data_IF_912635941991
#
_entry.id   IF_912635941991
#
_cell.length_a   1.000
_cell.length_b   1.000
_cell.length_c   1.000
_cell.angle_alpha   90.00
_cell.angle_beta   90.00
_cell.angle_gamma   90.00
#
_symmetry.space_group_name_H-M   'P 1'
#
loop_
_entity.id
_entity.type
_entity.pdbx_description
1 polymer ?
#
# COMPACT_ATOMS: atom_id res chain seq x y z
N UNK A 1 -2.79 -9.41 -11.84
CA UNK A 1 -3.84 -8.92 -10.84
C UNK A 1 -4.95 -10.30 -11.18
N UNK A 2 -5.74 -10.19 -12.10
CA UNK A 2 -7.01 -10.70 -12.06
C UNK A 2 -6.47 -12.37 -12.15
N UNK A 3 -5.04 -12.65 -12.95
CA UNK A 3 -5.30 -14.10 -13.14
C UNK A 3 -4.55 -14.41 -11.94
N UNK A 4 -4.04 -13.52 -10.81
CA UNK A 4 -3.84 -13.96 -9.48
C UNK A 4 -4.99 -14.32 -8.54
N UNK A 5 -6.28 -13.53 -8.61
CA UNK A 5 -7.23 -14.01 -7.94
C UNK A 5 -8.20 -15.40 -8.58
N UNK A 6 -8.22 -15.04 -10.14
CA UNK A 6 -8.73 -16.37 -10.14
C UNK A 6 -7.92 -17.94 -9.85
N UNK A 7 -7.10 -17.58 -9.93
CA UNK A 7 -5.82 -18.92 -9.27
C UNK A 7 -6.02 -19.35 -7.79
N UNK A 8 -6.06 -17.95 -7.23
CA UNK A 8 -6.72 -17.74 -5.68
C UNK A 8 -8.09 -18.34 -5.12
N UNK A 9 -8.92 -18.58 -6.46
CA UNK A 9 -10.33 -18.78 -6.49
C UNK A 9 -10.21 -20.31 -6.58
N UNK A 10 -9.72 -20.54 -7.56
CA UNK A 10 -9.68 -21.94 -7.87
C UNK A 10 -9.04 -22.52 -6.82
N UNK A 11 -8.00 -22.57 -6.40
CA UNK A 11 -7.66 -23.31 -4.89
C UNK A 11 -7.76 -23.24 -3.68
N UNK A 12 -8.71 -22.03 -3.22
CA UNK A 12 -9.76 -22.23 -2.27
C UNK A 12 -10.81 -23.14 -2.64
N UNK A 13 -11.79 -23.02 -4.32
CA UNK A 13 -12.54 -24.22 -4.06
C UNK A 13 -11.94 -25.66 -4.27
N UNK A 14 -10.96 -26.28 -4.19
CA UNK A 14 -10.08 -27.35 -4.33
C UNK A 14 -10.31 -27.69 -2.69
N UNK A 15 -9.69 -26.83 -2.04
CA UNK A 15 -9.28 -26.86 -0.38
C UNK A 15 -10.67 -27.03 0.19
N UNK A 16 -11.91 -26.32 -0.10
CA UNK A 16 -12.81 -26.36 0.14
C UNK A 16 -13.51 -27.75 -0.05
N UNK A 17 -13.71 -28.28 -1.35
CA UNK A 17 -14.38 -29.25 -1.73
C UNK A 17 -13.42 -30.73 -0.64
N UNK A 18 -11.68 -30.65 -0.75
CA UNK A 18 -11.41 -31.57 0.20
C UNK A 18 -11.95 -31.38 1.69
N UNK A 19 -11.67 -30.43 2.20
CA UNK A 19 -11.89 -30.03 3.87
C UNK A 19 -13.39 -30.16 3.90
N UNK A 20 -14.69 -30.44 3.18
CA UNK A 20 -15.52 -30.26 3.04
C UNK A 20 -16.39 -28.80 3.76
N UNK A 21 -15.46 -27.99 3.83
CA UNK A 21 -15.96 -26.63 4.68
C UNK A 21 -17.08 -25.80 3.07
N UNK A 22 -17.74 -24.94 3.66
CA UNK A 22 -18.56 -24.17 3.40
C UNK A 22 -17.70 -22.96 2.35
N UNK A 23 -17.96 -23.35 0.93
CA UNK A 23 -17.22 -21.78 -0.11
C UNK A 23 -18.05 -20.53 0.66
N UNK A 24 -17.55 -19.84 0.97
CA UNK A 24 -17.62 -18.44 1.22
C UNK A 24 -16.93 -17.17 0.60
N UNK A 25 -17.69 -17.07 -1.18
CA UNK A 25 -17.24 -16.20 -2.55
C UNK A 25 -17.20 -14.99 -2.20
N UNK A 26 -15.99 -13.98 -1.96
CA UNK A 26 -16.40 -12.32 -1.74
C UNK A 26 -17.26 -11.88 -2.75
N UNK A 27 -18.03 -11.14 -2.26
CA UNK A 27 -19.10 -10.37 -3.00
C UNK A 27 -18.48 -9.80 -3.83
N UNK A 28 -19.24 -9.19 -5.16
CA UNK A 28 -18.61 -8.63 -6.47
C UNK A 28 -18.24 -6.97 -5.51
N UNK A 29 -18.89 -6.42 -4.49
CA UNK A 29 -18.15 -5.45 -3.88
C UNK A 29 -17.09 -5.25 -3.01
N UNK A 30 -16.61 -6.51 -2.41
CA UNK A 30 -15.70 -6.70 -1.79
C UNK A 30 -14.10 -7.06 -2.77
N UNK A 31 -14.81 -7.81 -3.94
CA UNK A 31 -14.04 -7.58 -5.25
C UNK A 31 -13.70 -6.40 -5.52
N UNK A 32 -14.12 -5.74 -6.01
CA UNK A 32 -14.19 -4.40 -6.33
C UNK A 32 -13.21 -3.10 -5.49
N UNK A 33 -13.90 -3.50 -4.28
CA UNK A 33 -12.91 -2.86 -3.16
C UNK A 33 -11.32 -3.40 -3.12
N UNK A 34 -11.25 -4.70 -2.66
CA UNK A 34 -9.97 -5.39 -3.07
C UNK A 34 -9.36 -4.79 -3.91
N UNK A 35 -9.92 -4.78 -5.36
CA UNK A 35 -8.91 -4.16 -6.71
C UNK A 35 -8.71 -3.14 -6.66
N UNK A 36 -9.73 -2.35 -6.05
CA UNK A 36 -9.53 -0.77 -6.25
C UNK A 36 -8.80 -0.56 -5.37
N UNK A 37 -8.51 -1.06 -3.97
CA UNK A 37 -7.50 -0.84 -3.17
C UNK A 37 -6.09 -0.86 -3.63
N UNK A 38 -5.80 -2.29 -4.01
CA UNK A 38 -4.72 -2.86 -4.61
C UNK A 38 -3.90 -1.96 -5.61
N UNK A 39 -4.80 -1.22 -6.57
CA UNK A 39 -4.54 0.04 -7.77
C UNK A 39 -4.02 1.21 -7.18
N UNK A 40 -4.58 1.60 -6.26
CA UNK A 40 -4.30 2.28 -5.60
C UNK A 40 -2.93 2.34 -4.77
N UNK A 41 -2.98 1.63 -4.10
CA UNK A 41 -1.65 0.93 -3.32
C UNK A 41 -0.33 0.94 -4.53
N UNK A 42 -0.76 -0.17 -5.60
CA UNK A 42 0.69 0.29 -6.80
C UNK A 42 0.32 1.37 -7.36
N UNK A 43 -0.50 2.33 -7.62
CA UNK A 43 -0.50 3.56 -8.14
C UNK A 43 0.49 5.12 -7.23
N UNK A 44 0.35 4.66 -6.05
CA UNK A 44 1.17 5.24 -5.03
C UNK A 44 2.62 5.06 -5.21
N UNK A 45 3.14 3.39 -5.00
CA UNK A 45 4.03 3.64 -5.43
C UNK A 45 5.09 3.68 -6.53
N UNK A 46 3.83 3.28 -7.72
CA UNK A 46 4.58 3.81 -8.99
C UNK A 46 4.51 5.26 -9.18
N UNK A 47 4.09 6.08 -8.81
CA UNK A 47 3.87 7.47 -8.66
C UNK A 47 4.66 8.06 -7.91
N UNK A 48 5.35 7.67 -6.95
CA UNK A 48 6.75 8.04 -6.14
C UNK A 48 8.03 7.31 -6.54
N UNK A 49 7.74 6.17 -7.51
CA UNK A 49 8.88 5.72 -8.21
C UNK A 49 9.40 6.57 -9.55
N UNK A 50 8.07 7.10 -10.27
CA UNK A 50 8.08 8.02 -11.57
C UNK A 50 8.74 9.42 -11.14
N UNK A 51 7.74 9.61 -10.11
CA UNK A 51 8.60 11.29 -9.38
C UNK A 51 9.99 11.09 -9.10
N UNK A 52 10.28 10.24 -8.50
CA UNK A 52 12.14 10.31 -8.30
C UNK A 52 12.50 9.92 -9.52
N UNK A 53 12.11 8.88 -10.76
CA UNK A 53 12.59 9.15 -11.56
C UNK A 53 13.19 10.32 -12.94
N UNK A 54 11.73 11.09 -12.52
CA UNK A 54 11.76 12.34 -13.06
C UNK A 54 12.66 13.55 -12.50
N UNK A 55 13.16 13.66 -11.55
CA UNK A 55 13.76 14.52 -10.01
C UNK A 55 15.64 14.33 -10.27
N UNK A 56 15.76 12.77 -10.53
CA UNK A 56 17.16 12.24 -10.87
C UNK A 56 17.38 12.14 -11.90
N UNK A 57 18.88 12.13 -12.31
CA UNK A 57 19.64 11.62 -13.66
C UNK A 57 19.90 10.61 -13.16
N UNK A 58 19.34 9.22 -13.93
CA UNK A 58 19.85 8.06 -13.68
C UNK A 58 18.47 6.94 -12.84
N UNK A 59 19.30 5.66 -13.40
CA UNK A 59 18.07 4.67 -11.99
C UNK A 59 18.85 4.28 -11.04
N UNK A 60 19.84 4.23 -10.70
CA UNK A 60 20.61 3.87 -9.23
C UNK A 60 20.52 4.82 -8.02
N UNK A 61 19.90 6.01 -8.58
CA UNK A 61 20.19 7.07 -7.28
C UNK A 61 18.35 7.00 -6.67
N UNK A 62 17.37 6.99 -7.77
CA UNK A 62 16.12 6.63 -7.36
C UNK A 62 15.69 5.35 -6.74
N UNK A 63 16.40 4.29 -7.20
CA UNK A 63 15.66 3.57 -6.68
C UNK A 63 16.47 3.19 -5.32
N UNK A 64 17.61 3.30 -4.84
CA UNK A 64 18.85 3.23 -4.05
C UNK A 64 17.60 4.68 -2.66
N UNK A 65 17.13 5.38 -3.03
CA UNK A 65 16.39 6.36 -2.48
C UNK A 65 14.98 5.70 -2.04
N UNK A 66 14.58 5.04 -3.03
CA UNK A 66 13.15 4.36 -2.85
C UNK A 66 13.02 3.49 -1.85
N UNK A 67 14.36 2.60 -1.73
CA UNK A 67 14.88 1.42 -0.61
C UNK A 67 15.17 2.03 0.44
N UNK A 68 15.95 2.99 0.61
CA UNK A 68 16.35 3.87 1.85
C UNK A 68 15.04 4.31 2.37
N UNK A 69 13.90 5.17 1.93
CA UNK A 69 12.39 5.47 2.15
C UNK A 69 11.96 4.33 3.10
N UNK A 70 11.72 3.26 2.38
CA UNK A 70 10.89 2.25 3.20
C UNK A 70 11.17 1.44 4.15
N UNK A 71 12.81 1.10 4.04
CA UNK A 71 13.16 0.35 5.34
C UNK A 71 14.06 1.52 6.22
N UNK A 72 14.41 2.48 5.94
CA UNK A 72 14.65 3.03 7.31
C UNK A 72 13.92 4.41 7.62
N UNK A 73 13.57 5.35 7.06
CA UNK A 73 12.61 6.46 7.38
C UNK A 73 10.94 5.72 8.08
N UNK A 74 10.77 4.80 6.93
CA UNK A 74 9.20 4.03 7.33
C UNK A 74 9.68 3.20 8.68
N UNK A 75 10.43 2.07 8.52
CA UNK A 75 11.01 1.34 9.84
C UNK A 75 11.17 1.93 10.81
N UNK A 76 12.27 2.60 10.58
CA UNK A 76 12.61 3.55 12.41
C UNK A 76 11.69 4.36 12.64
N UNK A 77 10.69 5.06 11.46
CA UNK A 77 9.57 5.99 12.58
C UNK A 77 8.54 5.12 13.06
N UNK A 78 8.06 4.00 12.65
CA UNK A 78 7.42 3.32 13.10
C UNK A 78 7.73 1.98 14.27
N UNK A 79 8.99 2.11 14.38
CA UNK A 79 9.64 1.16 15.39
C UNK A 79 9.69 2.11 16.79
N UNK A 80 10.31 3.36 16.11
CA UNK A 80 10.34 4.64 17.44
C UNK A 80 8.68 4.94 17.93
N UNK A 81 8.22 4.97 17.35
CA UNK A 81 6.48 5.60 17.61
C UNK A 81 6.17 4.57 18.31
N UNK A 82 6.00 2.97 18.03
CA UNK A 82 4.89 2.00 18.25
C UNK A 82 6.06 1.67 20.09
N UNK A 83 7.38 1.80 20.00
CA UNK A 83 8.23 1.27 20.89
C UNK A 83 8.58 2.92 21.98
N UNK A 84 8.87 3.58 21.92
CA UNK A 84 9.82 4.71 22.29
C UNK A 84 8.77 6.34 22.53
N UNK A 85 8.47 6.57 21.93
CA UNK A 85 7.44 7.69 21.67
C UNK A 85 6.48 7.87 20.80
N UNK A 86 5.76 7.77 21.91
CA UNK A 86 4.43 8.26 21.02
C UNK A 86 3.25 9.52 20.78
N UNK A 87 4.24 10.24 20.86
CA UNK A 87 4.15 11.37 20.30
C UNK A 87 4.81 11.65 19.13
N UNK A 88 4.83 10.50 18.33
CA UNK A 88 5.50 10.11 16.80
C UNK A 88 4.43 9.61 16.28
N UNK A 89 3.30 9.14 16.96
CA UNK A 89 1.89 8.51 16.12
C UNK A 89 1.81 9.28 14.92
N UNK A 90 1.27 10.64 15.04
CA UNK A 90 0.48 11.14 14.14
C UNK A 90 0.96 11.28 12.74
N UNK A 91 3.09 11.06 13.17
CA UNK A 91 4.22 11.64 11.92
C UNK A 91 3.84 9.55 11.37
N UNK A 92 3.88 8.91 12.11
CA UNK A 92 3.96 7.20 11.56
C UNK A 92 2.79 7.12 10.88
N UNK A 93 1.43 7.71 10.90
CA UNK A 93 0.15 7.63 10.64
C UNK A 93 -0.11 8.11 9.14
N UNK A 94 0.91 9.05 8.64
CA UNK A 94 1.22 9.87 7.84
C UNK A 94 1.87 8.94 6.73
N UNK A 95 2.76 8.35 7.49
CA UNK A 95 3.82 7.89 6.02
C UNK A 95 2.63 6.85 5.23
N UNK A 96 3.47 6.75 3.67
CA UNK A 96 2.25 5.89 2.96
C UNK A 96 2.34 4.32 2.92
N UNK A 97 3.50 3.91 3.55
CA UNK A 97 3.39 2.44 3.75
C UNK A 97 2.34 1.88 4.79
N UNK A 98 2.57 3.04 5.89
CA UNK A 98 1.46 2.47 6.88
C UNK A 98 0.32 2.64 6.67
N UNK A 99 -0.58 3.82 5.77
CA UNK A 99 -1.45 3.57 5.34
C UNK A 99 -2.06 2.89 4.42
N UNK A 100 -1.19 2.33 3.46
CA UNK A 100 -0.92 0.97 2.68
C UNK A 100 -0.82 -0.11 3.49
N UNK A 101 -0.18 -0.77 4.28
CA UNK A 101 -0.76 -1.57 5.17
C UNK A 101 -2.49 -1.59 6.17
N UNK A 102 -2.50 -0.70 7.03
CA UNK A 102 -3.90 -0.23 7.10
C UNK A 102 -5.10 -0.42 6.26
N UNK A 103 -4.94 -0.07 4.64
CA UNK A 103 -5.64 -0.39 3.93
C UNK A 103 -5.74 -1.75 4.30
N UNK A 104 -4.66 -2.97 3.46
CA UNK A 104 -4.81 -4.07 3.30
C UNK A 104 -5.44 -4.69 4.81
N UNK A 105 -4.84 -4.36 5.44
CA UNK A 105 -5.45 -4.74 7.01
C UNK A 105 -7.50 -4.37 7.27
N UNK A 106 -7.59 -3.81 6.35
CA UNK A 106 -9.32 -2.95 6.69
C UNK A 106 -9.85 -4.25 5.85
N UNK A 107 -9.20 -4.42 4.95
CA UNK A 107 -10.07 -5.58 3.10
C UNK A 107 -9.76 -7.14 4.02
N UNK A 108 -8.90 -7.57 5.29
CA UNK A 108 -8.78 -8.60 5.76
C UNK A 108 -10.55 -9.28 6.16
N UNK A 109 -10.69 -10.25 6.05
CA UNK A 109 -11.39 -10.84 6.46
C UNK A 109 -11.81 -11.38 8.62
N UNK A 110 -12.11 -10.66 8.88
CA UNK A 110 -12.35 -10.89 10.87
C UNK A 110 -11.56 -9.48 11.22
N UNK A 111 -10.67 -8.66 10.16
CA UNK A 111 -9.97 -7.83 10.95
C UNK A 111 -8.19 -7.98 11.41
N UNK A 112 -8.15 -8.99 10.55
CA UNK A 112 -6.84 -9.29 11.07
C UNK A 112 -6.57 -10.88 12.45
N UNK A 113 -8.49 -10.86 12.62
CA UNK A 113 -8.30 -11.51 13.99
C UNK A 113 -7.23 -12.91 14.26
N UNK A 114 -7.25 -13.76 13.40
CA UNK A 114 -6.68 -15.14 13.21
C UNK A 114 -5.24 -15.29 13.06
N UNK A 115 -3.94 -14.26 13.32
CA UNK A 115 -2.94 -14.71 13.86
C UNK A 115 -2.05 -13.25 13.67
N UNK A 116 -0.76 -13.38 13.79
CA UNK A 116 0.23 -12.52 13.17
C UNK A 116 0.07 -11.98 11.97
N UNK A 117 0.06 -10.67 11.68
CA UNK A 117 -0.14 -9.62 10.54
C UNK A 117 1.35 -10.47 9.51
N UNK A 118 0.89 -9.99 7.98
CA UNK A 118 2.32 -10.17 7.75
C UNK A 118 2.81 -8.62 7.74
N UNK A 119 4.46 -9.14 7.47
CA UNK A 119 4.82 -7.45 7.95
C UNK A 119 4.72 -6.62 6.53
N UNK A 120 4.44 -5.27 7.27
CA UNK A 120 3.62 -4.21 6.68
C UNK A 120 2.64 -4.24 6.71
N UNK A 121 1.63 -5.02 7.18
CA UNK A 121 0.11 -4.67 7.34
C UNK A 121 0.13 -4.35 8.88
N UNK A 122 -0.55 -2.94 9.10
CA UNK A 122 -1.22 -2.62 10.65
C UNK A 122 -2.08 -2.17 10.90
N UNK A 123 -2.64 -2.20 12.12
CA UNK A 123 -4.11 -1.77 12.08
C UNK A 123 -3.45 -0.40 12.36
N UNK A 124 -3.43 0.99 12.04
CA UNK A 124 -2.78 2.07 12.57
C UNK A 124 -3.69 3.13 12.15
N UNK A 125 -4.82 3.14 11.07
CA UNK A 125 -5.63 3.74 11.13
C UNK A 125 -6.76 3.43 9.97
N UNK A 126 -7.80 3.83 10.16
CA UNK A 126 -9.30 3.29 9.77
C UNK A 126 -8.98 2.83 7.50
N UNK A 127 -9.29 2.55 7.28
CA UNK A 127 -9.45 1.76 5.97
C UNK A 127 -9.88 2.90 5.35
N UNK A 128 -10.69 3.82 5.42
CA UNK A 128 -11.31 4.92 4.72
C UNK A 128 -10.31 6.35 5.03
N UNK A 129 -9.54 6.30 5.76
CA UNK A 129 -8.81 7.30 6.07
C UNK A 129 -7.58 7.17 5.31
N UNK A 130 -7.11 5.75 5.34
CA UNK A 130 -5.88 5.38 4.68
C UNK A 130 -6.31 5.18 2.92
N UNK A 131 -7.29 4.88 2.51
CA UNK A 131 -8.10 5.06 0.97
C UNK A 131 -7.68 6.88 0.77
N UNK A 132 -8.16 7.69 1.39
CA UNK A 132 -8.08 9.20 1.35
C UNK A 132 -6.32 9.50 1.34
N UNK A 133 -5.49 9.31 2.35
CA UNK A 133 -4.52 9.65 2.28
C UNK A 133 -3.38 9.24 1.21
N UNK A 134 -3.37 7.65 0.58
CA UNK A 134 -2.88 7.00 -1.04
C UNK A 134 -3.53 8.32 -2.08
N UNK A 135 -4.88 8.20 -1.93
CA UNK A 135 -5.23 8.91 -2.81
C UNK A 135 -4.38 10.58 -2.77
N UNK A 136 -4.45 11.09 -1.94
CA UNK A 136 -3.70 12.61 -1.88
C UNK A 136 -2.71 12.21 -2.17
N UNK A 137 -1.95 11.25 -2.04
CA UNK A 137 -0.25 11.02 -2.02
C UNK A 137 -0.10 10.53 -4.17
N UNK A 138 -1.02 10.25 -4.15
CA UNK A 138 -1.38 9.60 -5.85
C UNK A 138 -1.23 11.36 -6.61
N UNK A 139 -2.42 12.06 -6.18
CA UNK A 139 -2.46 13.33 -6.65
C UNK A 139 -1.16 13.96 -6.63
N UNK A 140 -0.51 14.49 -5.68
CA UNK A 140 0.62 15.11 -5.19
C UNK A 140 1.68 14.44 -6.27
N UNK A 141 1.70 13.11 -6.44
CA UNK A 141 3.05 12.52 -6.90
C UNK A 141 3.01 13.09 -8.92
N UNK A 142 1.91 12.98 -9.02
CA UNK A 142 1.40 13.20 -10.16
C UNK A 142 1.20 14.48 -11.00
N UNK A 143 0.97 15.59 -9.79
CA UNK A 143 1.03 16.89 -9.88
C UNK A 143 2.69 17.46 -10.20
N UNK A 144 3.38 17.05 -9.23
CA UNK A 144 5.13 17.30 -8.71
C UNK A 144 5.63 16.93 -9.94
N UNK A 145 5.30 15.47 -10.67
CA UNK A 145 5.85 14.83 -11.91
C UNK A 145 5.51 15.23 -12.93
N UNK A 146 4.34 16.10 -13.25
CA UNK A 146 3.70 16.75 -14.51
C UNK A 146 4.89 18.63 -13.91
N UNK A 147 4.77 18.79 -13.13
CA UNK A 147 5.81 20.27 -13.23
C UNK A 147 6.95 19.64 -13.26
N UNK A 148 7.65 19.07 -12.81
CA UNK A 148 9.08 18.73 -12.91
C UNK A 148 9.51 18.51 -14.51
N UNK A 149 8.46 17.87 -15.41
CA UNK A 149 8.34 17.63 -16.94
C UNK A 149 8.22 18.97 -17.48
N UNK A 150 7.28 19.20 -16.86
CA UNK A 150 7.14 20.97 -18.02
C UNK A 150 8.28 21.92 -17.47
N UNK A 151 8.56 21.55 -16.73
CA UNK A 151 10.09 22.48 -15.95
C UNK A 151 11.28 22.12 -17.09
N UNK A 152 11.54 20.74 -17.57
CA UNK A 152 12.20 20.67 -17.82
C UNK A 152 12.51 20.91 -19.74
N UNK A 153 10.97 20.90 -20.23
CA UNK A 153 10.65 21.03 -21.68
C UNK A 153 10.62 22.46 -22.40
N UNK A 154 11.44 23.33 -21.23
CA UNK A 154 11.10 25.15 -21.42
C UNK A 154 12.78 25.71 -21.68
N UNK A 155 13.56 24.63 -21.82
CA UNK A 155 15.26 24.82 -21.95
C UNK A 155 16.01 24.05 -22.34
#
# INVERSE_FOLDING_TARGET
>A
MLATFALNAAVAGVIATVESRPLDYPSLAELAQGIGSGWLILGMWSGLGALLGFAFRGVALPIGLGVVWVLAVEGLVSAVADSLLTSLQPLRNLLPGVNAGSLVWSLAPGGGASGEAPPGVVDAVTGGRATLSLAVYVAAFIALGALLVRRRDVT
#
